data_IF_667165127270
#
_entry.id   IF_667165127270
#
_cell.length_a   1.000
_cell.length_b   1.000
_cell.length_c   1.000
_cell.angle_alpha   90.00
_cell.angle_beta   90.00
_cell.angle_gamma   90.00
#
_symmetry.space_group_name_H-M   'P 1'
#
loop_
_entity.id
_entity.type
_entity.pdbx_description
1 polymer ?
#
# COMPACT_ATOMS: atom_id res chain seq x y z
N UNK A 1 -0.49 -24.93 -12.63
CA UNK A 1 -1.93 -25.07 -13.34
C UNK A 1 -1.74 -26.71 -13.88
N UNK A 2 -2.91 -27.45 -13.26
CA UNK A 2 -2.80 -28.90 -14.17
C UNK A 2 -3.17 -28.39 -15.47
N UNK A 3 -2.91 -29.06 -16.87
CA UNK A 3 -3.10 -29.37 -17.61
C UNK A 3 -4.71 -29.48 -17.87
N UNK A 4 -5.79 -28.42 -18.37
CA UNK A 4 -7.41 -29.50 -18.32
C UNK A 4 -7.42 -29.62 -19.25
N UNK A 5 -6.90 -30.51 -20.12
CA UNK A 5 -6.61 -31.68 -21.02
C UNK A 5 -5.60 -33.06 -20.75
N UNK A 6 -6.47 -34.22 -21.42
CA UNK A 6 -5.35 -35.32 -21.06
C UNK A 6 -3.81 -35.63 -20.71
N UNK A 7 -3.56 -35.76 -20.57
CA UNK A 7 -1.49 -36.07 -20.15
C UNK A 7 -0.96 -36.44 -21.24
N UNK A 8 -1.68 -37.51 -22.20
CA UNK A 8 -1.44 -38.15 -22.63
C UNK A 8 -1.52 -37.26 -24.30
N UNK A 9 -1.90 -36.53 -24.03
CA UNK A 9 -2.20 -35.36 -25.55
C UNK A 9 -1.33 -34.50 -25.54
N UNK A 10 -0.68 -34.65 -27.22
CA UNK A 10 0.96 -34.27 -27.14
C UNK A 10 0.54 -32.28 -27.37
N UNK A 11 1.23 -31.48 -26.86
CA UNK A 11 0.79 -30.00 -27.19
C UNK A 11 0.98 -29.56 -28.70
N UNK A 12 1.19 -30.05 -29.42
CA UNK A 12 1.17 -29.75 -30.82
C UNK A 12 0.39 -31.18 -31.83
N UNK A 13 -0.69 -30.83 -32.22
CA UNK A 13 -1.62 -32.28 -32.82
C UNK A 13 -0.55 -32.88 -33.82
N UNK A 14 -0.92 -34.29 -33.72
CA UNK A 14 0.05 -35.42 -34.18
C UNK A 14 -1.13 -35.94 -35.35
N UNK A 15 -1.84 -35.53 -35.97
CA UNK A 15 -2.87 -35.89 -37.03
C UNK A 15 -3.51 -36.81 -36.77
N UNK A 16 -3.87 -37.70 -35.03
CA UNK A 16 -5.11 -37.98 -34.28
C UNK A 16 -6.36 -37.54 -34.25
N UNK A 17 -7.28 -37.96 -35.47
CA UNK A 17 -8.49 -37.31 -35.35
C UNK A 17 -9.69 -37.70 -34.49
N UNK A 18 -9.09 -38.79 -33.68
CA UNK A 18 -9.66 -39.28 -32.40
C UNK A 18 -9.62 -38.45 -31.15
N UNK A 19 -8.57 -37.80 -31.46
CA UNK A 19 -8.11 -36.64 -30.45
C UNK A 19 -9.08 -34.99 -30.84
N UNK A 20 -9.99 -34.86 -31.62
CA UNK A 20 -10.67 -33.92 -32.06
C UNK A 20 -12.05 -34.10 -31.31
N UNK A 21 -12.30 -32.41 -30.70
CA UNK A 21 -13.68 -32.72 -30.40
C UNK A 21 -14.17 -31.66 -30.64
N UNK A 22 -15.56 -32.17 -30.53
CA UNK A 22 -16.97 -31.35 -31.56
C UNK A 22 -16.83 -29.85 -30.67
N UNK A 23 -17.16 -28.80 -31.55
CA UNK A 23 -18.19 -27.41 -31.19
C UNK A 23 -18.82 -27.40 -29.77
N UNK A 24 -19.81 -27.96 -29.56
CA UNK A 24 -20.25 -28.17 -28.55
C UNK A 24 -19.80 -28.60 -26.96
N UNK A 25 -18.27 -29.76 -27.38
CA UNK A 25 -17.43 -30.04 -26.38
C UNK A 25 -16.14 -28.96 -25.73
N UNK A 26 -15.96 -28.61 -26.68
CA UNK A 26 -15.49 -27.68 -26.37
C UNK A 26 -15.73 -26.38 -26.16
N UNK A 27 -17.02 -25.63 -26.56
CA UNK A 27 -17.06 -24.77 -26.44
C UNK A 27 -17.83 -24.99 -24.64
N UNK A 28 -18.28 -26.23 -23.94
CA UNK A 28 -18.59 -26.42 -22.78
C UNK A 28 -17.30 -26.35 -22.26
N UNK A 29 -16.09 -27.34 -22.21
CA UNK A 29 -14.81 -27.42 -21.31
C UNK A 29 -14.41 -25.63 -21.32
N UNK A 30 -14.81 -24.91 -22.67
CA UNK A 30 -14.21 -23.13 -22.03
C UNK A 30 -15.53 -22.24 -21.38
N UNK A 31 -16.32 -23.17 -21.33
CA UNK A 31 -17.45 -22.47 -20.21
C UNK A 31 -17.78 -21.46 -21.33
N UNK A 32 -17.76 -21.32 -22.47
CA UNK A 32 -18.52 -20.50 -23.34
C UNK A 32 -19.89 -20.99 -23.73
N UNK A 33 -20.49 -20.09 -23.95
CA UNK A 33 -21.98 -20.19 -24.69
C UNK A 33 -21.67 -20.41 -26.03
N UNK A 34 -22.32 -21.10 -26.86
CA UNK A 34 -22.16 -21.42 -28.27
C UNK A 34 -21.82 -20.20 -28.93
N UNK A 35 -22.75 -19.14 -28.79
CA UNK A 35 -23.20 -17.86 -29.73
C UNK A 35 -21.40 -17.18 -29.61
N UNK A 36 -20.67 -17.09 -28.56
CA UNK A 36 -19.41 -16.91 -27.90
C UNK A 36 -18.91 -17.48 -29.15
N UNK A 37 -18.76 -18.86 -29.20
CA UNK A 37 -17.87 -19.78 -29.65
C UNK A 37 -17.59 -19.62 -31.08
N UNK A 38 -18.81 -19.18 -31.71
CA UNK A 38 -19.38 -18.51 -32.92
C UNK A 38 -18.41 -17.91 -33.55
N UNK A 39 -18.27 -16.28 -32.47
CA UNK A 39 -17.82 -15.27 -32.71
C UNK A 39 -16.14 -15.26 -32.93
N UNK A 40 -16.04 -16.13 -32.09
CA UNK A 40 -14.71 -16.55 -32.18
C UNK A 40 -14.01 -17.20 -33.20
N UNK A 41 -14.52 -18.31 -33.42
CA UNK A 41 -14.64 -19.00 -34.90
C UNK A 41 -14.14 -18.37 -35.85
N UNK A 42 -14.86 -17.06 -36.26
CA UNK A 42 -15.30 -16.07 -36.94
C UNK A 42 -13.84 -14.97 -37.24
N UNK A 43 -13.49 -15.03 -35.52
CA UNK A 43 -12.12 -14.23 -35.34
C UNK A 43 -10.99 -14.99 -35.67
N UNK A 44 -10.74 -16.52 -36.46
CA UNK A 44 -9.50 -16.67 -36.49
C UNK A 44 -9.38 -18.19 -35.48
N UNK A 45 -10.33 -18.77 -34.59
CA UNK A 45 -10.68 -19.93 -33.73
C UNK A 45 -9.36 -21.21 -34.54
N UNK A 46 -8.19 -22.16 -33.94
CA UNK A 46 -7.83 -22.89 -34.83
C UNK A 46 -8.93 -24.50 -35.08
N UNK A 47 -8.98 -24.12 -36.48
CA UNK A 47 -9.96 -25.64 -36.62
C UNK A 47 -8.86 -26.32 -37.40
N UNK A 48 -8.96 -27.79 -36.96
CA UNK A 48 -8.19 -28.81 -37.75
C UNK A 48 -9.38 -29.48 -38.79
N UNK A 49 -10.23 -29.83 -38.42
CA UNK A 49 -11.42 -30.42 -39.09
C UNK A 49 -12.37 -29.45 -39.68
N UNK A 50 -12.34 -28.97 -40.70
CA UNK A 50 -13.86 -27.95 -41.49
C UNK A 50 -15.17 -29.02 -41.53
N UNK A 51 -16.03 -28.51 -41.11
CA UNK A 51 -17.24 -29.21 -41.20
C UNK A 51 -18.20 -28.72 -42.63
N UNK A 52 -18.36 -29.97 -42.91
CA UNK A 52 -18.51 -30.09 -44.49
C UNK A 52 -19.70 -31.07 -44.61
N UNK A 53 -20.42 -31.26 -45.53
CA UNK A 53 -21.84 -32.20 -45.72
C UNK A 53 -21.26 -33.49 -45.21
N UNK A 54 -22.12 -33.74 -44.25
CA UNK A 54 -21.87 -35.44 -43.22
C UNK A 54 -20.49 -35.24 -42.45
N UNK A 55 -20.50 -33.88 -42.11
CA UNK A 55 -19.18 -33.83 -41.23
C UNK A 55 -18.91 -33.28 -39.80
N UNK A 56 -18.80 -33.39 -38.60
CA UNK A 56 -18.67 -32.41 -38.18
C UNK A 56 -17.77 -31.44 -38.02
N UNK A 57 -17.76 -30.40 -36.79
CA UNK A 57 -15.97 -29.18 -37.14
C UNK A 57 -15.34 -30.06 -35.58
N UNK A 58 -13.63 -30.12 -35.75
CA UNK A 58 -13.19 -31.06 -34.90
C UNK A 58 -11.86 -30.13 -34.27
N UNK A 59 -12.04 -29.73 -32.84
CA UNK A 59 -11.18 -28.42 -32.72
C UNK A 59 -10.19 -29.54 -32.01
N UNK A 60 -8.73 -29.20 -31.57
CA UNK A 60 -7.77 -29.19 -31.05
C UNK A 60 -7.66 -28.98 -29.52
N UNK A 61 -7.93 -29.22 -28.42
CA UNK A 61 -8.31 -28.56 -27.44
C UNK A 61 -6.97 -27.70 -26.91
N UNK A 62 -5.05 -28.23 -26.88
CA UNK A 62 -4.31 -27.20 -26.62
C UNK A 62 -3.95 -26.19 -27.68
N UNK A 63 -4.52 -26.45 -28.41
CA UNK A 63 -4.63 -25.51 -29.84
C UNK A 63 -5.35 -24.11 -29.38
N UNK A 64 -7.07 -24.75 -29.43
CA UNK A 64 -7.76 -23.64 -28.92
C UNK A 64 -7.79 -22.91 -27.51
N UNK A 65 -6.65 -23.22 -26.62
CA UNK A 65 -6.49 -22.92 -25.15
C UNK A 65 -5.37 -21.90 -25.36
N UNK A 66 -3.91 -21.96 -26.61
CA UNK A 66 -3.08 -21.45 -26.67
C UNK A 66 -3.36 -19.71 -26.92
N UNK A 67 -4.98 -20.25 -27.78
CA UNK A 67 -5.04 -18.99 -28.58
C UNK A 67 -6.14 -18.42 -27.86
N UNK A 68 -7.11 -18.76 -26.90
CA UNK A 68 -8.00 -18.23 -25.82
C UNK A 68 -6.71 -17.27 -24.64
N UNK A 69 -5.82 -18.52 -23.95
CA UNK A 69 -4.58 -17.26 -23.24
C UNK A 69 -3.93 -16.09 -24.12
N UNK A 70 -3.64 -16.23 -24.82
CA UNK A 70 -2.52 -15.42 -25.95
C UNK A 70 -4.20 -13.99 -26.41
N UNK A 71 -5.24 -14.52 -26.58
CA UNK A 71 -6.16 -13.48 -26.61
C UNK A 71 -6.83 -12.77 -25.18
N UNK A 72 -6.67 -13.28 -24.37
CA UNK A 72 -6.91 -12.84 -22.90
C UNK A 72 -5.41 -11.87 -22.43
N UNK A 73 -4.38 -12.51 -22.66
CA UNK A 73 -3.30 -12.14 -22.23
C UNK A 73 -3.26 -10.76 -23.13
N UNK A 74 -3.86 -10.16 -23.98
CA UNK A 74 -3.66 -9.17 -25.31
C UNK A 74 -4.59 -8.17 -24.77
N UNK A 75 -5.54 -9.17 -24.32
CA UNK A 75 -7.01 -7.68 -23.68
C UNK A 75 -6.66 -6.98 -22.47
N UNK A 76 -5.87 -8.00 -21.70
CA UNK A 76 -5.57 -7.78 -20.48
C UNK A 76 -4.36 -6.49 -20.35
N UNK A 77 -3.19 -6.84 -21.35
CA UNK A 77 -2.29 -5.72 -21.86
C UNK A 77 -2.82 -4.32 -22.72
N UNK A 78 -3.33 -4.67 -23.29
CA UNK A 78 -4.80 -3.09 -23.86
C UNK A 78 -5.55 -2.54 -22.83
N UNK A 79 -6.29 -3.29 -21.97
CA UNK A 79 -7.17 -2.65 -20.22
C UNK A 79 -5.43 -1.94 -20.23
N UNK A 80 -5.04 -2.50 -19.38
CA UNK A 80 -3.75 -1.75 -18.53
C UNK A 80 -2.68 -0.45 -19.38
N UNK A 81 -2.97 -0.39 -20.57
CA UNK A 81 -2.27 0.06 -21.35
C UNK A 81 -3.67 1.52 -21.79
N UNK A 82 -5.41 1.45 -21.97
CA UNK A 82 -6.29 2.59 -21.57
C UNK A 82 -6.01 2.48 -20.48
N UNK A 83 -5.93 2.21 -19.03
CA UNK A 83 -5.95 3.01 -17.83
C UNK A 83 -4.24 3.64 -17.63
N UNK A 84 -3.49 3.48 -18.32
CA UNK A 84 -2.49 4.22 -17.85
C UNK A 84 -2.25 5.51 -18.96
N UNK A 85 -3.07 5.47 -20.24
CA UNK A 85 -3.40 6.34 -21.02
C UNK A 85 -4.87 7.39 -20.12
N UNK A 86 -5.44 6.48 -19.62
CA UNK A 86 -6.52 7.07 -19.49
C UNK A 86 -6.16 8.44 -18.00
N UNK A 87 -5.14 7.62 -17.35
CA UNK A 87 -4.46 8.27 -15.94
C UNK A 87 -3.26 9.08 -16.16
N UNK A 88 -3.37 9.55 -17.55
CA UNK A 88 -1.95 10.74 -18.00
C UNK A 88 -3.11 11.12 -18.79
N UNK A 89 -4.41 11.40 -19.14
CA UNK A 89 -5.22 12.04 -19.44
C UNK A 89 -5.72 13.22 -18.43
N UNK A 90 -6.02 12.18 -17.46
CA UNK A 90 -6.37 12.85 -15.82
C UNK A 90 -5.96 13.68 -15.34
N UNK A 91 -3.90 13.17 -15.40
CA UNK A 91 -2.79 14.57 -14.93
C UNK A 91 -2.92 15.25 -15.74
N UNK A 92 -2.84 15.97 -17.15
CA UNK A 92 -3.14 16.33 -17.95
C UNK A 92 -3.96 17.63 -17.70
N UNK A 93 -5.46 17.06 -17.41
CA UNK A 93 -6.31 17.99 -17.06
C UNK A 93 -6.47 18.28 -15.99
N UNK A 94 -5.28 17.76 -14.69
CA UNK A 94 -5.37 18.51 -13.74
C UNK A 94 -3.88 19.61 -13.27
N UNK A 95 -3.14 19.95 -14.50
CA UNK A 95 -2.26 20.32 -14.78
C UNK A 95 -1.28 20.45 -13.81
N UNK A 96 -0.45 20.15 -14.98
CA UNK A 96 1.32 19.19 -14.93
C UNK A 96 2.11 20.31 -13.74
N UNK A 97 1.52 19.81 -12.62
CA UNK A 97 2.50 20.04 -11.67
C UNK A 97 1.97 19.43 -10.05
N UNK A 98 2.99 18.39 -10.33
CA UNK A 98 3.04 18.04 -8.85
C UNK A 98 4.13 16.89 -9.08
N UNK A 99 4.95 17.54 -8.23
CA UNK A 99 6.60 16.69 -7.42
C UNK A 99 6.29 16.11 -6.20
N UNK A 100 4.77 15.37 -5.93
CA UNK A 100 4.71 14.32 -5.15
C UNK A 100 4.44 12.67 -6.13
N UNK A 101 5.23 11.72 -5.59
CA UNK A 101 5.17 10.75 -5.63
C UNK A 101 3.75 9.64 -6.06
N UNK A 102 2.89 10.89 -5.19
CA UNK A 102 1.48 10.36 -4.82
C UNK A 102 0.63 10.58 -6.23
N UNK A 103 0.98 11.19 -7.19
CA UNK A 103 0.33 12.14 -7.87
C UNK A 103 -0.08 10.85 -9.10
N UNK A 104 0.57 10.22 -9.52
CA UNK A 104 -0.02 8.58 -10.50
C UNK A 104 -1.11 7.69 -9.68
N UNK A 105 -1.10 7.67 -8.63
CA UNK A 105 -2.45 7.04 -8.16
C UNK A 105 -3.80 7.16 -8.56
N UNK A 106 -4.52 6.43 -8.61
CA UNK A 106 -6.03 6.76 -8.98
C UNK A 106 -6.42 6.81 -7.47
N UNK A 107 -7.82 7.87 -7.47
CA UNK A 107 -8.58 8.00 -6.29
C UNK A 107 -8.70 6.85 -5.28
N UNK A 108 -9.20 5.40 -6.11
CA UNK A 108 -9.31 4.27 -5.02
C UNK A 108 -7.93 3.67 -4.51
N UNK A 109 -6.74 3.36 -5.29
CA UNK A 109 -5.20 3.76 -4.90
C UNK A 109 -4.71 4.24 -3.61
N UNK A 110 -5.32 5.78 -4.12
CA UNK A 110 -4.86 6.83 -3.30
C UNK A 110 -5.63 6.30 -1.59
N UNK A 111 -6.66 6.02 -1.90
CA UNK A 111 -7.40 5.84 -0.59
C UNK A 111 -6.90 4.13 0.27
N UNK A 112 -6.90 2.94 -0.73
CA UNK A 112 -5.53 2.03 0.30
C UNK A 112 -4.63 2.21 0.94
N UNK A 113 -3.47 3.11 0.05
CA UNK A 113 -2.36 3.85 0.57
C UNK A 113 -2.80 4.31 1.72
N UNK A 114 -3.72 5.12 1.98
CA UNK A 114 -3.92 5.78 3.14
C UNK A 114 -4.34 5.33 4.51
N UNK A 115 -5.68 4.16 3.50
CA UNK A 115 -6.21 3.07 4.94
C UNK A 115 -4.65 2.20 5.05
N UNK A 116 -3.56 1.65 4.73
CA UNK A 116 -3.06 0.85 4.92
C UNK A 116 -2.04 1.81 5.77
N UNK A 117 -1.97 2.59 5.78
CA UNK A 117 -0.75 3.58 6.53
C UNK A 117 -1.24 3.89 7.99
N UNK A 118 -3.14 4.23 7.86
CA UNK A 118 -3.49 4.48 9.11
C UNK A 118 -3.29 2.96 9.89
N UNK A 119 -3.44 1.72 9.31
CA UNK A 119 -3.22 0.34 10.08
C UNK A 119 -1.78 0.29 10.37
N UNK A 120 -1.03 0.83 10.06
CA UNK A 120 0.50 0.54 10.54
C UNK A 120 1.02 1.95 11.79
N UNK A 121 0.31 2.99 11.39
CA UNK A 121 0.05 3.73 12.32
C UNK A 121 -0.20 3.44 13.54
N UNK A 122 -0.89 2.64 13.59
CA UNK A 122 -2.37 2.52 14.95
C UNK A 122 -0.95 1.49 15.28
N UNK A 123 -0.39 0.04 14.46
CA UNK A 123 -0.39 -1.27 15.22
C UNK A 123 1.79 -0.44 15.86
N UNK A 124 2.22 1.06 15.07
CA UNK A 124 3.18 0.89 15.64
C UNK A 124 2.93 2.02 16.76
N UNK A 125 1.81 2.54 16.91
CA UNK A 125 1.07 3.31 18.37
C UNK A 125 1.18 2.14 19.40
N UNK A 126 0.20 1.38 19.21
CA UNK A 126 0.34 -0.04 20.13
C UNK A 126 0.95 -0.46 21.03
N UNK A 127 2.43 -0.71 19.60
CA UNK A 127 3.55 -1.16 20.00
C UNK A 127 4.69 -0.04 20.82
N UNK A 128 3.82 1.61 21.28
CA UNK A 128 4.81 2.40 21.40
C UNK A 128 5.74 3.10 20.98
N UNK A 129 5.81 2.90 19.78
CA UNK A 129 6.77 3.35 18.83
C UNK A 129 6.49 4.83 18.43
N UNK A 130 4.89 5.22 18.14
CA UNK A 130 4.35 6.42 18.07
C UNK A 130 3.52 7.26 19.22
N UNK A 131 3.98 7.84 20.37
CA UNK A 131 3.23 8.97 20.49
C UNK A 131 2.97 9.85 20.35
N UNK A 132 2.05 10.31 20.98
CA UNK A 132 1.25 12.14 19.94
C UNK A 132 1.89 12.89 21.12
N UNK A 133 2.58 13.46 20.29
CA UNK A 133 3.65 15.02 20.55
C UNK A 133 2.66 15.63 21.78
N UNK A 134 1.65 16.22 21.17
CA UNK A 134 0.84 16.78 22.73
C UNK A 134 1.19 16.15 23.70
N UNK A 135 0.44 14.84 23.99
CA UNK A 135 -0.08 14.26 25.31
C UNK A 135 1.98 14.32 25.87
N UNK A 136 2.90 14.17 25.14
CA UNK A 136 4.43 14.21 25.53
C UNK A 136 5.00 15.42 26.25
N UNK A 137 4.36 16.68 25.37
CA UNK A 137 4.66 17.84 25.89
C UNK A 137 4.01 18.43 27.20
N UNK A 138 2.60 17.92 27.24
CA UNK A 138 2.13 17.97 28.52
C UNK A 138 2.51 17.32 29.46
N UNK A 139 2.98 15.78 29.18
CA UNK A 139 3.88 15.21 30.25
C UNK A 139 5.15 15.59 30.53
N UNK A 140 5.98 16.32 29.49
CA UNK A 140 7.37 16.74 30.17
C UNK A 140 6.99 18.19 31.20
N UNK A 141 6.20 19.31 30.46
CA UNK A 141 5.79 20.52 30.91
C UNK A 141 5.19 20.29 32.11
N UNK A 142 4.35 19.15 32.78
CA UNK A 142 4.18 18.61 34.36
C UNK A 142 5.62 18.65 35.08
N UNK A 143 5.93 17.58 34.40
CA UNK A 143 7.36 17.34 34.58
C UNK A 143 8.63 17.95 35.23
N UNK A 144 8.60 18.63 34.48
CA UNK A 144 9.38 20.16 34.42
C UNK A 144 9.17 21.19 35.62
N UNK A 145 8.10 21.39 35.34
CA UNK A 145 7.18 22.43 35.98
C UNK A 145 6.59 22.22 37.73
N UNK A 146 6.65 20.44 38.06
CA UNK A 146 6.58 19.67 39.62
C UNK A 146 8.17 20.08 39.86
N UNK A 147 9.06 19.64 39.01
CA UNK A 147 10.65 19.78 39.41
C UNK A 147 10.90 21.14 39.75
N UNK A 148 10.73 22.09 38.96
CA UNK A 148 10.88 23.46 39.29
C UNK A 148 10.47 24.06 40.44
N UNK A 149 8.88 23.54 40.81
CA UNK A 149 8.09 23.74 42.64
C UNK A 149 9.37 23.29 43.28
N UNK A 150 9.68 21.79 43.37
CA UNK A 150 10.14 21.51 44.14
C UNK A 150 11.76 21.69 44.51
N UNK A 151 12.13 22.25 42.95
CA UNK A 151 13.24 23.30 43.34
C UNK A 151 13.26 24.40 44.35
N UNK A 152 12.27 25.08 44.08
CA UNK A 152 12.09 26.51 44.81
C UNK A 152 11.74 26.37 46.47
N UNK A 153 11.24 25.14 46.32
CA UNK A 153 10.91 24.93 47.82
C UNK A 153 12.13 24.43 48.83
N UNK A 154 13.15 23.99 48.01
CA UNK A 154 14.44 23.49 48.60
C UNK A 154 15.22 24.38 49.93
N UNK A 155 15.18 25.61 49.40
CA UNK A 155 15.78 26.49 50.37
C UNK A 155 15.32 26.57 51.54
N UNK A 156 14.02 27.12 51.29
CA UNK A 156 12.71 26.53 53.16
C UNK A 156 13.11 26.01 53.51
N UNK A 157 12.65 24.46 53.14
CA UNK A 157 13.14 23.47 53.79
C UNK A 157 14.06 22.94 54.24
N UNK A 158 15.28 23.10 53.66
CA UNK A 158 16.79 23.00 54.37
C UNK A 158 16.99 23.84 55.53
N UNK A 159 16.97 24.93 55.16
CA UNK A 159 16.99 25.87 56.32
C UNK A 159 15.96 25.85 57.30
N UNK A 160 14.99 25.43 56.91
CA UNK A 160 14.27 24.63 58.64
C UNK A 160 14.57 23.67 59.24
N UNK A 161 15.13 22.70 58.48
CA UNK A 161 15.74 21.52 58.73
C UNK A 161 16.91 21.90 59.74
N UNK A 162 17.88 22.34 58.98
CA UNK A 162 19.03 23.13 59.60
C UNK A 162 19.51 24.16 60.33
N UNK A 163 18.62 24.61 60.58
CA UNK A 163 18.56 26.40 61.19
C UNK A 163 19.09 27.02 60.39
N UNK A 164 19.17 27.25 59.41
CA UNK A 164 20.27 28.34 58.52
C UNK A 164 19.99 29.51 58.62
N UNK A 165 20.79 30.86 58.96
CA UNK A 165 20.38 32.14 58.65
C UNK A 165 19.32 32.09 57.48
N UNK A 166 18.87 33.62 57.34
CA UNK A 166 18.05 33.89 56.30
C UNK A 166 19.21 34.35 55.01
N UNK A 167 19.89 34.82 55.58
CA UNK A 167 20.88 35.27 54.71
C UNK A 167 21.52 34.08 53.38
N UNK A 168 21.43 33.04 54.02
CA UNK A 168 22.06 31.71 53.38
C UNK A 168 21.03 31.26 52.97
N UNK A 169 19.62 31.13 53.45
CA UNK A 169 18.45 30.77 52.60
C UNK A 169 18.39 31.58 51.42
N UNK A 170 18.72 32.51 51.70
CA UNK A 170 18.75 34.01 50.31
C UNK A 170 19.36 33.36 49.05
N UNK A 171 20.35 33.27 49.41
CA UNK A 171 22.20 32.72 48.68
C UNK A 171 21.36 31.76 48.07
N UNK A 172 20.74 30.79 48.58
CA UNK A 172 20.62 29.20 48.10
C UNK A 172 19.51 29.34 47.30
N UNK A 173 18.57 30.49 47.74
CA UNK A 173 17.08 30.49 46.61
C UNK A 173 17.79 31.27 44.89
N UNK A 174 18.80 32.37 45.24
CA UNK A 174 19.26 32.93 44.83
C UNK A 174 20.25 32.23 43.59
N UNK A 175 20.70 31.25 43.88
CA UNK A 175 21.50 30.51 43.22
C UNK A 175 20.86 29.30 42.37
N UNK A 176 19.64 28.89 42.93
CA UNK A 176 18.88 27.96 42.25
C UNK A 176 17.95 28.31 41.12
N UNK A 177 17.81 29.97 41.37
CA UNK A 177 17.20 30.87 40.70
C UNK A 177 18.07 31.02 39.10
N UNK A 178 19.18 31.35 39.72
CA UNK A 178 20.54 31.52 38.06
C UNK A 178 20.68 30.30 37.35
N UNK A 179 20.70 29.15 38.33
CA UNK A 179 20.42 27.49 37.64
C UNK A 179 19.45 26.99 36.35
N UNK A 180 18.01 27.45 37.37
CA UNK A 180 16.72 27.50 36.80
C UNK A 180 16.96 28.04 35.31
N UNK A 181 17.06 29.30 35.14
CA UNK A 181 17.21 30.39 34.22
C UNK A 181 18.62 30.00 32.83
N UNK A 182 19.85 29.18 33.08
CA UNK A 182 20.56 28.85 32.82
C UNK A 182 19.64 27.77 31.86
N UNK A 183 19.18 26.65 32.75
CA UNK A 183 18.69 25.60 31.90
C UNK A 183 17.42 25.86 31.16
N UNK A 184 16.84 27.19 31.56
CA UNK A 184 15.76 27.18 30.30
C UNK A 184 16.05 27.75 29.22
N UNK A 185 17.01 28.80 29.23
CA UNK A 185 18.06 29.24 28.09
C UNK A 185 18.51 27.99 27.31
N UNK A 186 19.34 27.23 27.70
CA UNK A 186 19.89 26.13 27.18
C UNK A 186 19.03 25.22 26.27
N UNK A 187 17.68 24.97 27.19
CA UNK A 187 16.34 24.26 26.31
C UNK A 187 16.16 25.15 24.95
N UNK A 188 16.02 26.99 24.85
CA UNK A 188 15.45 27.02 24.08
C UNK A 188 16.43 27.20 22.81
N UNK A 189 18.05 27.23 23.13
CA UNK A 189 19.50 27.36 22.48
C UNK A 189 18.86 25.98 21.55
N UNK A 190 18.97 25.04 22.43
CA UNK A 190 18.91 23.57 21.36
C UNK A 190 17.46 23.09 21.00
N UNK A 191 16.71 23.81 20.28
CA UNK A 191 16.02 24.12 19.45
C UNK A 191 16.79 23.31 18.02
N UNK A 192 16.64 22.35 18.01
CA UNK A 192 17.98 21.67 16.59
C UNK A 192 16.92 21.38 15.65
N UNK A 193 17.11 21.37 14.27
CA UNK A 193 16.75 21.67 12.92
C UNK A 193 15.10 20.65 13.31
N UNK A 194 14.00 21.46 12.80
CA UNK A 194 12.66 20.80 12.54
C UNK A 194 13.01 19.85 12.14
N UNK A 195 12.33 18.62 12.25
CA UNK A 195 12.44 17.18 11.97
C UNK A 195 11.42 17.42 9.92
N UNK A 196 12.46 16.63 9.56
CA UNK A 196 12.28 17.06 7.92
C UNK A 196 11.07 15.88 7.61
#
# INVERSE_FOLDING_TARGET
MENPWPKDWPDEWDGDDGKLWSREETARVLSWSLPKFDRSRHAGLPCRREGKNGRSYGYYFPEVFAWVTGAEAKEEAERKQREADQAQAEMALLGGNAKDDRAGLTADQRKRLYETELVEMKVRRERGELVDARELLARDEKLLGDLGKFLQSLPEAIGRELELDLGVIGALQEKIDKYQEELARRLMKNDGPAPS
#
